data_IF_124423198694
#
_entry.id   IF_124423198694
#
_cell.length_a   1.000
_cell.length_b   1.000
_cell.length_c   1.000
_cell.angle_alpha   90.00
_cell.angle_beta   90.00
_cell.angle_gamma   90.00
#
_symmetry.space_group_name_H-M   'P 1'
#
loop_
_entity.id
_entity.type
_entity.pdbx_description
1 polymer ?
#
# COMPACT_ATOMS: atom_id res chain seq x y z
N UNK A 1 -14.68 -35.86 55.62
CA UNK A 1 -15.00 -36.83 54.71
C UNK A 1 -16.47 -36.53 53.78
N UNK A 2 -16.23 -36.35 52.74
CA UNK A 2 -17.16 -36.27 51.71
C UNK A 2 -17.19 -34.76 50.69
N UNK A 3 -16.65 -34.95 50.08
CA UNK A 3 -16.59 -34.06 49.13
C UNK A 3 -18.26 -34.44 48.09
N UNK A 4 -19.25 -32.88 48.08
CA UNK A 4 -19.83 -32.55 46.70
C UNK A 4 -19.64 -31.68 45.73
N UNK A 5 -19.04 -31.98 44.25
CA UNK A 5 -19.23 -31.09 43.46
C UNK A 5 -20.31 -30.68 42.88
N UNK A 6 -20.20 -29.08 43.27
CA UNK A 6 -21.62 -28.21 42.23
C UNK A 6 -20.46 -27.42 41.25
N UNK A 7 -20.36 -28.08 40.12
CA UNK A 7 -20.03 -27.33 38.97
C UNK A 7 -21.36 -26.63 38.58
N UNK A 8 -21.04 -25.22 38.78
CA UNK A 8 -22.06 -24.36 38.27
C UNK A 8 -21.60 -23.69 36.54
N UNK A 9 -21.96 -24.08 35.64
CA UNK A 9 -21.91 -23.66 34.27
C UNK A 9 -22.39 -22.44 34.06
N UNK A 10 -21.96 -21.06 33.78
CA UNK A 10 -22.32 -20.41 32.92
C UNK A 10 -21.86 -18.88 32.30
N UNK A 11 -21.95 -19.37 31.04
CA UNK A 11 -21.76 -18.41 29.56
C UNK A 11 -21.03 -17.46 29.67
N UNK A 12 -20.02 -18.08 28.54
CA UNK A 12 -19.24 -16.94 26.94
C UNK A 12 -20.28 -16.01 26.80
N UNK A 13 -19.78 -14.42 27.56
CA UNK A 13 -20.42 -13.31 26.50
C UNK A 13 -18.89 -12.74 26.17
N UNK A 14 -18.02 -13.43 24.92
CA UNK A 14 -16.71 -13.09 24.60
C UNK A 14 -17.53 -11.72 23.38
N UNK A 15 -18.28 -10.73 23.36
CA UNK A 15 -18.62 -9.62 23.07
C UNK A 15 -17.99 -9.26 22.48
N UNK A 16 -16.81 -9.51 21.84
CA UNK A 16 -15.82 -9.14 20.41
C UNK A 16 -16.82 -8.43 19.56
N UNK A 17 -17.00 -7.07 19.74
CA UNK A 17 -17.52 -5.93 18.84
C UNK A 17 -17.02 -6.10 17.97
N UNK A 18 -16.79 -6.98 16.51
CA UNK A 18 -16.51 -6.60 15.55
C UNK A 18 -16.84 -5.43 15.18
N UNK A 19 -15.74 -4.75 14.86
CA UNK A 19 -16.65 -3.30 14.93
C UNK A 19 -16.73 -3.12 13.03
N UNK A 20 -17.09 -3.54 12.68
CA UNK A 20 -17.67 -3.67 11.02
C UNK A 20 -17.19 -2.15 10.66
N UNK A 21 -15.69 -2.28 10.28
CA UNK A 21 -15.34 -0.80 10.00
C UNK A 21 -15.26 -0.80 8.31
N UNK A 22 -16.96 -0.51 7.86
CA UNK A 22 -16.89 -0.04 6.83
C UNK A 22 -16.06 1.43 6.82
N UNK A 23 -14.91 1.28 6.69
CA UNK A 23 -13.91 2.06 6.46
C UNK A 23 -14.12 2.75 5.35
N UNK A 24 -14.38 4.20 5.05
CA UNK A 24 -14.22 5.00 4.09
C UNK A 24 -12.48 4.74 3.14
N UNK A 25 -12.55 4.53 1.95
CA UNK A 25 -10.96 4.43 1.54
C UNK A 25 -10.01 4.96 2.10
N UNK A 26 -9.14 4.61 2.52
CA UNK A 26 -8.24 5.51 3.07
C UNK A 26 -7.38 5.89 1.86
N UNK A 27 -7.40 7.67 2.48
CA UNK A 27 -6.42 7.72 0.83
C UNK A 27 -4.69 7.68 1.67
N UNK A 28 -3.98 6.67 0.70
CA UNK A 28 -2.52 6.55 0.56
C UNK A 28 -1.50 8.50 -0.06
N UNK A 29 -0.86 8.63 1.17
CA UNK A 29 -0.03 9.36 0.90
C UNK A 29 1.74 8.84 0.60
N UNK A 30 2.09 9.48 -0.23
CA UNK A 30 3.42 8.80 -1.00
C UNK A 30 4.74 10.20 -0.83
N UNK A 31 5.39 9.71 -0.47
CA UNK A 31 6.95 11.03 -0.15
C UNK A 31 7.77 9.84 -1.36
N UNK A 32 8.26 10.46 -2.02
CA UNK A 32 9.28 10.81 -2.93
C UNK A 32 10.65 11.55 -2.94
N UNK A 33 11.76 10.68 -2.02
CA UNK A 33 13.05 11.56 -1.25
C UNK A 33 13.97 11.62 -2.86
N UNK A 34 13.22 10.73 -3.66
CA UNK A 34 14.72 10.59 -4.99
C UNK A 34 14.61 11.51 -5.80
N UNK A 35 15.73 11.77 -7.39
CA UNK A 35 16.18 12.53 -7.88
C UNK A 35 15.38 12.19 -8.96
N UNK A 36 14.29 11.12 -9.12
CA UNK A 36 13.47 10.80 -10.22
C UNK A 36 11.83 10.34 -9.88
N UNK A 37 10.88 10.92 -10.84
CA UNK A 37 9.86 10.48 -10.68
C UNK A 37 9.43 9.17 -10.49
N UNK A 38 8.20 9.00 -10.30
CA UNK A 38 8.04 7.47 -9.24
C UNK A 38 6.39 7.09 -10.27
N UNK A 39 5.81 5.69 -10.60
CA UNK A 39 4.59 5.27 -11.16
C UNK A 39 4.76 4.14 -10.13
N UNK A 40 3.71 3.97 -10.85
CA UNK A 40 3.47 2.29 -10.35
C UNK A 40 2.33 1.43 -11.30
N UNK A 41 2.75 0.18 -11.75
CA UNK A 41 1.26 -0.84 -12.54
C UNK A 41 0.85 -1.71 -11.50
N UNK A 42 -0.61 -1.31 -11.27
CA UNK A 42 -1.15 -2.42 -10.65
C UNK A 42 -2.05 -3.53 -10.79
N UNK A 43 -1.56 -4.77 -10.56
CA UNK A 43 -2.11 -6.27 -10.91
C UNK A 43 -2.33 -6.23 -12.19
N UNK A 44 -1.04 -6.18 -12.67
CA UNK A 44 -0.39 -6.27 -13.79
C UNK A 44 -1.36 -5.91 -15.05
N UNK A 45 -2.18 -4.78 -14.98
CA UNK A 45 -3.07 -3.88 -15.36
C UNK A 45 -2.59 -3.14 -16.27
N UNK A 46 -3.02 -1.61 -15.67
CA UNK A 46 -2.33 -0.13 -16.30
C UNK A 46 -1.34 0.49 -15.47
N UNK A 47 -0.79 1.36 -16.14
CA UNK A 47 -0.06 2.77 -15.37
C UNK A 47 -0.56 3.25 -14.18
N UNK A 48 -0.24 3.62 -12.94
CA UNK A 48 -1.15 5.04 -12.31
C UNK A 48 -1.24 5.59 -13.46
N UNK A 49 -0.55 6.30 -14.35
CA UNK A 49 -0.89 7.19 -15.34
C UNK A 49 -1.84 7.37 -16.28
N UNK A 50 -2.13 6.12 -16.79
CA UNK A 50 -2.69 5.53 -17.37
C UNK A 50 -4.34 5.64 -17.16
N UNK A 51 -4.45 5.44 -15.73
CA UNK A 51 -5.65 5.64 -15.15
C UNK A 51 -5.91 7.01 -14.32
N UNK A 52 -4.80 7.64 -14.14
CA UNK A 52 -4.94 8.91 -12.68
C UNK A 52 -4.49 10.27 -13.82
N UNK A 53 -3.74 9.71 -15.13
CA UNK A 53 -3.04 10.90 -15.53
C UNK A 53 -2.13 11.31 -14.98
N UNK A 54 -1.97 12.80 -14.30
CA UNK A 54 -0.50 13.70 -14.10
C UNK A 54 -0.69 13.32 -12.72
N UNK A 55 -1.98 12.82 -11.83
CA UNK A 55 -2.13 12.14 -10.75
C UNK A 55 -1.31 10.64 -10.00
N UNK A 56 -1.11 9.94 -11.33
CA UNK A 56 -1.13 9.04 -11.30
C UNK A 56 1.25 8.90 -11.12
N UNK A 57 1.31 10.18 -11.26
CA UNK A 57 2.92 10.38 -10.89
C UNK A 57 3.38 10.91 -9.44
N UNK A 58 4.30 10.45 -9.13
CA UNK A 58 5.13 10.97 -7.57
C UNK A 58 6.33 11.60 -7.75
N UNK A 59 6.32 12.82 -8.18
CA UNK A 59 6.98 13.66 -9.10
C UNK A 59 8.31 13.72 -8.03
N UNK A 60 9.67 13.49 -8.45
CA UNK A 60 10.88 13.87 -7.81
C UNK A 60 10.80 14.94 -6.42
N UNK A 61 11.23 14.34 -5.32
CA UNK A 61 11.32 15.14 -4.29
C UNK A 61 9.64 16.21 -3.69
N UNK A 62 8.67 15.14 -4.48
CA UNK A 62 7.72 15.18 -3.57
C UNK A 62 7.02 14.76 -2.42
N UNK A 63 6.61 15.69 -1.59
CA UNK A 63 6.41 15.12 0.23
C UNK A 63 4.70 14.77 0.08
N UNK A 64 4.50 13.90 0.60
CA UNK A 64 2.66 13.57 0.97
C UNK A 64 1.90 13.80 -0.08
N UNK A 65 2.53 13.08 -1.13
CA UNK A 65 1.55 13.31 -2.45
C UNK A 65 0.56 12.50 -2.15
N UNK A 66 -0.52 12.88 -2.24
CA UNK A 66 -2.32 12.22 -1.64
C UNK A 66 -2.82 11.84 -2.81
N UNK A 67 -3.13 10.46 -3.07
CA UNK A 67 -3.75 9.73 -3.68
C UNK A 67 -4.98 9.23 -3.04
N UNK A 68 -6.73 9.94 -3.42
CA UNK A 68 -7.77 9.58 -2.77
C UNK A 68 -7.67 7.93 -2.86
N UNK A 69 -8.72 7.94 -1.50
CA UNK A 69 -8.75 6.15 -1.49
C UNK A 69 -9.91 6.06 -2.85
N UNK A 70 -10.41 6.30 -3.46
CA UNK A 70 -11.46 6.66 -4.62
C UNK A 70 -10.38 5.81 -5.84
N UNK A 71 -8.98 6.99 -6.13
CA UNK A 71 -8.59 6.27 -7.07
C UNK A 71 -7.56 5.15 -6.94
N UNK A 72 -7.27 5.41 -5.52
CA UNK A 72 -6.71 3.82 -5.23
C UNK A 72 -7.28 2.45 -5.12
N UNK A 73 -8.75 2.56 -4.88
CA UNK A 73 -9.46 1.61 -5.17
C UNK A 73 -9.99 1.07 -6.45
N UNK A 74 -9.79 2.11 -7.41
CA UNK A 74 -9.82 1.98 -8.75
C UNK A 74 -8.76 1.66 -9.41
N UNK A 75 -7.46 1.41 -8.68
CA UNK A 75 -5.94 1.48 -9.15
C UNK A 75 -6.14 -0.33 -9.00
N UNK A 76 -6.79 -0.38 -7.90
CA UNK A 76 -6.64 -1.79 -7.33
C UNK A 76 -7.98 -2.59 -7.68
N UNK A 77 -8.78 -2.58 -8.57
CA UNK A 77 -9.86 -3.10 -9.02
C UNK A 77 -10.11 -4.19 -9.16
N UNK A 78 -8.73 -5.05 -9.23
CA UNK A 78 -8.47 -6.42 -10.33
C UNK A 78 -8.79 -7.05 -8.53
N UNK A 79 -8.27 -6.56 -7.38
CA UNK A 79 -8.00 -7.20 -6.27
C UNK A 79 -7.54 -6.20 -5.59
N UNK A 80 -8.35 -5.72 -4.46
CA UNK A 80 -8.66 -4.55 -3.31
C UNK A 80 -7.84 -5.20 -2.02
N UNK A 81 -8.02 -6.81 -1.55
CA UNK A 81 -7.03 -7.05 -0.37
C UNK A 81 -6.00 -7.38 -0.96
N UNK A 82 -5.15 -7.68 -2.06
CA UNK A 82 -4.39 -8.02 -2.17
C UNK A 82 -3.41 -7.16 -3.29
N UNK A 83 -3.40 -5.95 -3.54
CA UNK A 83 -3.31 -5.61 -4.83
C UNK A 83 -1.50 -5.39 -4.69
N UNK A 84 -0.90 -5.94 -5.99
CA UNK A 84 -0.18 -5.93 -6.63
C UNK A 84 0.46 -4.68 -7.04
N UNK A 85 1.83 -3.65 -6.64
CA UNK A 85 2.06 -2.47 -7.42
C UNK A 85 3.61 -2.90 -7.76
N UNK A 86 3.89 -2.55 -8.87
CA UNK A 86 5.45 -3.14 -9.54
C UNK A 86 5.44 -1.22 -9.11
N UNK A 87 6.55 -1.04 -8.85
CA UNK A 87 7.21 0.37 -8.82
C UNK A 87 8.18 0.50 -9.54
N UNK A 88 7.79 1.83 -10.65
CA UNK A 88 9.19 1.97 -11.51
C UNK A 88 9.60 3.56 -11.43
N UNK A 89 10.67 3.96 -11.75
CA UNK A 89 11.08 5.04 -11.05
C UNK A 89 11.24 6.16 -12.67
N UNK A 90 10.35 5.86 -13.07
CA UNK A 90 9.90 6.91 -14.52
C UNK A 90 8.49 7.73 -14.27
N UNK A 91 8.37 8.45 -15.16
CA UNK A 91 6.74 9.08 -15.37
C UNK A 91 5.97 8.52 -15.98
N UNK A 92 6.22 7.40 -16.48
CA UNK A 92 5.18 6.04 -16.46
C UNK A 92 6.35 4.99 -16.50
N UNK A 93 5.39 3.83 -16.62
CA UNK A 93 5.69 2.32 -16.19
C UNK A 93 6.64 1.39 -17.04
N UNK A 94 7.53 2.71 -17.61
CA UNK A 94 8.69 1.66 -18.39
C UNK A 94 9.70 1.64 -18.00
N UNK A 95 10.72 0.75 -18.46
CA UNK A 95 12.01 0.24 -17.50
C UNK A 95 11.69 -1.07 -16.44
N UNK A 96 12.96 -0.73 -16.15
CA UNK A 96 13.00 -1.66 -15.22
C UNK A 96 11.78 -1.65 -13.84
N UNK A 97 11.37 -2.33 -13.10
CA UNK A 97 10.78 -2.20 -11.59
C UNK A 97 11.86 -2.53 -11.02
N UNK A 98 12.08 -1.04 -9.77
CA UNK A 98 12.60 -1.30 -8.50
C UNK A 98 12.33 -2.11 -7.54
N UNK A 99 10.60 -2.78 -7.47
CA UNK A 99 9.85 -3.08 -6.17
C UNK A 99 8.67 -3.75 -6.58
N UNK A 100 8.39 -4.17 -6.24
CA UNK A 100 6.59 -4.86 -5.78
C UNK A 100 6.17 -4.68 -4.56
N UNK A 101 4.75 -3.78 -4.10
CA UNK A 101 3.92 -3.57 -2.56
C UNK A 101 3.12 -4.32 -2.97
N UNK A 102 2.63 -5.59 -2.29
CA UNK A 102 1.15 -5.75 -2.11
C UNK A 102 0.68 -4.80 -1.05
N UNK A 103 -0.74 -4.51 -1.06
CA UNK A 103 -1.15 -3.44 -0.62
C UNK A 103 -2.84 -3.64 -0.59
N UNK A 104 -3.76 -4.09 0.83
CA UNK A 104 -4.81 -4.01 1.17
C UNK A 104 -6.02 -2.99 1.13
N UNK A 105 -6.72 -2.36 0.48
CA UNK A 105 -7.13 -0.93 0.17
C UNK A 105 -8.14 -0.98 1.04
N UNK A 106 -8.93 -2.07 1.38
CA UNK A 106 -9.93 -2.33 2.48
C UNK A 106 -9.75 -2.46 4.08
N UNK A 107 -8.30 -2.15 4.53
CA UNK A 107 -7.85 -2.74 5.81
C UNK A 107 -6.79 -2.00 5.84
N UNK A 108 -5.61 -3.09 5.89
CA UNK A 108 -4.32 -2.36 7.27
C UNK A 108 -3.22 -1.67 6.06
N UNK A 109 -3.68 -1.10 4.85
CA UNK A 109 -2.89 -1.01 3.59
C UNK A 109 -1.76 -1.71 2.99
N UNK A 110 0.05 -0.88 3.08
CA UNK A 110 0.91 -1.88 3.08
C UNK A 110 0.78 -3.18 3.66
N UNK A 111 1.08 -4.31 3.00
CA UNK A 111 1.41 -5.89 4.01
C UNK A 111 2.43 -6.38 3.35
N UNK A 112 2.96 -6.12 2.32
CA UNK A 112 4.83 -6.20 2.10
C UNK A 112 5.15 -5.45 1.37
N UNK A 113 6.58 -5.46 1.26
CA UNK A 113 7.52 -4.91 0.03
C UNK A 113 8.84 -5.64 -0.62
N UNK A 114 8.59 -6.13 -1.90
CA UNK A 114 9.62 -6.81 -2.35
C UNK A 114 10.80 -5.54 -3.12
N UNK A 115 11.88 -5.87 -2.71
CA UNK A 115 12.81 -4.89 -3.23
C UNK A 115 14.03 -5.47 -4.35
N UNK A 116 13.59 -5.02 -5.40
CA UNK A 116 14.18 -5.46 -6.78
C UNK A 116 15.82 -4.67 -7.14
N UNK A 117 15.77 -3.45 -6.84
CA UNK A 117 17.17 -2.61 -6.99
C UNK A 117 17.08 -2.05 -5.69
N UNK A 118 17.87 -2.70 -5.57
CA UNK A 118 18.77 -2.13 -4.02
C UNK A 118 19.29 -0.84 -4.09
N UNK A 119 19.81 -0.45 -5.16
CA UNK A 119 20.02 1.02 -5.00
C UNK A 119 18.68 2.06 -4.50
N UNK A 120 17.56 1.53 -4.67
CA UNK A 120 16.95 2.07 -4.00
C UNK A 120 16.27 1.88 -2.28
N UNK A 121 15.50 1.88 -1.77
CA UNK A 121 15.02 2.22 -0.38
C UNK A 121 13.39 2.49 -0.78
N UNK A 122 12.54 1.16 -0.16
CA UNK A 122 10.92 2.03 0.25
C UNK A 122 10.53 1.21 1.42
N UNK A 123 10.16 2.18 2.42
CA UNK A 123 9.70 2.32 3.30
C UNK A 123 8.36 2.45 3.12
N UNK A 124 7.40 1.48 4.16
CA UNK A 124 6.08 1.57 3.74
C UNK A 124 5.09 1.22 5.20
N UNK A 125 3.69 1.62 5.53
CA UNK A 125 3.09 1.41 7.16
C UNK A 125 2.07 1.60 6.12
N UNK A 126 0.68 1.06 7.13
CA UNK A 126 -0.63 1.18 6.56
C UNK A 126 -0.93 2.04 4.82
N UNK A 127 -1.45 3.34 4.92
CA UNK A 127 -1.42 4.06 3.92
C UNK A 127 -0.59 5.12 3.43
N UNK A 128 0.83 5.06 4.30
CA UNK A 128 2.11 6.10 4.00
C UNK A 128 3.45 4.94 2.89
N UNK A 129 3.67 4.95 2.39
CA UNK A 129 5.23 5.24 1.64
C UNK A 129 6.09 6.10 0.98
N UNK A 130 7.17 5.80 1.61
CA UNK A 130 8.21 6.62 1.57
C UNK A 130 9.27 5.63 0.56
N UNK A 131 9.90 6.34 -1.00
CA UNK A 131 10.54 5.97 -1.65
C UNK A 131 11.87 6.95 -1.75
N UNK A 132 13.21 6.61 -1.40
CA UNK A 132 14.51 7.55 -1.02
C UNK A 132 15.63 6.44 -2.12
N UNK A 133 16.55 7.16 -1.77
CA UNK A 133 17.89 6.49 -2.56
C UNK A 133 18.06 6.56 -4.09
N UNK A 134 18.30 5.63 -5.03
CA UNK A 134 18.41 5.76 -6.37
C UNK A 134 20.34 5.92 -6.64
N UNK A 135 20.50 5.61 -7.98
CA UNK A 135 21.62 6.12 -8.40
C UNK A 135 22.25 7.05 -8.38
N UNK A 136 23.34 7.54 -8.42
CA UNK A 136 24.03 9.22 -8.42
C UNK A 136 23.06 9.40 -9.60
N UNK A 137 23.19 10.66 -10.07
CA UNK A 137 22.59 11.02 -11.46
C UNK A 137 24.01 11.52 -11.62
N UNK A 138 24.76 10.68 -12.60
CA UNK A 138 26.07 11.42 -13.32
C UNK A 138 25.81 12.15 -14.57
N UNK A 139 26.09 13.39 -13.99
CA UNK A 139 25.49 14.60 -15.01
C UNK A 139 27.10 14.46 -16.39
#
# INVERSE_FOLDING_TARGET
>A
MLFKKSVLVSFITLGIAIFSHNALAQDLYTTNNTKFDSTCRTNDFMCSTDILREDGVTRAGAQRKRTTGAQLKLACIKNLRDCKADIYMQDKCGGEKIAIIHFDTLGEGVKSIEMIDKSYLIIGSGFEVIISGGPIATK
#
